data_IF_162645303326
#
_entry.id   IF_162645303326
#
_cell.length_a   1.000
_cell.length_b   1.000
_cell.length_c   1.000
_cell.angle_alpha   90.00
_cell.angle_beta   90.00
_cell.angle_gamma   90.00
#
_symmetry.space_group_name_H-M   'P 1'
#
loop_
_entity.id
_entity.type
_entity.pdbx_description
1 polymer ?
#
# COMPACT_ATOMS: atom_id res chain seq x y z
N UNK A 1 12.03 -13.80 -14.65
CA UNK A 1 10.80 -14.86 -13.81
C UNK A 1 12.23 -15.18 -12.77
N UNK A 2 11.91 -15.38 -11.24
CA UNK A 2 13.46 -15.64 -10.54
C UNK A 2 13.04 -17.14 -10.61
N UNK A 3 14.50 -17.49 -11.07
CA UNK A 3 14.52 -19.22 -10.52
C UNK A 3 14.35 -19.77 -9.48
N UNK A 4 13.03 -20.35 -9.48
CA UNK A 4 12.46 -20.70 -8.21
C UNK A 4 10.50 -20.75 -8.25
N UNK A 5 10.58 -20.12 -9.13
CA UNK A 5 8.84 -19.84 -9.00
C UNK A 5 8.26 -18.97 -7.67
N UNK A 6 9.56 -18.29 -6.93
CA UNK A 6 8.82 -17.31 -5.98
C UNK A 6 9.69 -16.22 -7.07
N UNK A 7 8.21 -15.23 -6.39
CA UNK A 7 8.79 -13.77 -6.84
C UNK A 7 8.59 -12.44 -5.87
N UNK A 8 9.34 -11.19 -5.96
CA UNK A 8 9.52 -10.61 -5.38
C UNK A 8 8.52 -9.41 -5.64
N UNK A 9 6.93 -8.61 -5.49
CA UNK A 9 6.20 -8.23 -5.62
C UNK A 9 5.83 -6.80 -5.05
N UNK A 10 6.05 -5.43 -5.80
CA UNK A 10 5.51 -4.51 -5.06
C UNK A 10 3.86 -3.93 -5.24
N UNK A 11 3.33 -3.37 -4.23
CA UNK A 11 1.93 -2.97 -4.42
C UNK A 11 2.37 -1.34 -3.59
N UNK A 12 2.13 -0.48 -4.19
CA UNK A 12 1.49 1.08 -3.99
C UNK A 12 -0.13 1.03 -3.51
N UNK A 13 -0.47 0.80 -2.09
CA UNK A 13 -2.10 1.30 -1.93
C UNK A 13 -1.95 3.07 -1.48
N UNK A 14 -0.78 3.56 -1.38
CA UNK A 14 -0.92 5.01 -1.37
C UNK A 14 0.54 5.87 -1.10
N UNK A 15 0.41 7.06 -1.53
CA UNK A 15 1.55 7.43 -1.44
C UNK A 15 2.68 7.64 -2.61
N UNK A 16 2.14 6.53 -3.90
CA UNK A 16 2.50 6.55 -5.20
C UNK A 16 1.99 7.64 -6.06
N UNK A 17 2.75 9.05 -6.56
CA UNK A 17 2.30 9.69 -7.38
C UNK A 17 1.71 10.76 -6.69
N UNK A 18 1.08 10.67 -5.17
CA UNK A 18 1.41 11.59 -4.65
C UNK A 18 2.15 12.04 -3.00
N UNK A 19 1.82 13.03 -2.34
CA UNK A 19 2.47 13.36 -1.34
C UNK A 19 1.43 12.92 -0.19
N UNK A 20 2.30 12.06 0.82
CA UNK A 20 1.82 11.64 1.82
C UNK A 20 0.78 10.27 1.50
N UNK A 21 -0.09 10.26 2.48
CA UNK A 21 -1.20 8.51 2.77
C UNK A 21 -0.24 7.47 2.34
N UNK A 22 1.18 7.27 2.89
CA UNK A 22 2.19 6.09 2.00
C UNK A 22 1.52 4.77 2.94
N UNK A 23 1.48 4.42 1.95
CA UNK A 23 1.13 2.51 2.28
C UNK A 23 1.52 1.88 1.20
N UNK A 24 2.96 1.20 1.54
CA UNK A 24 3.58 0.61 0.63
C UNK A 24 3.49 -0.81 1.06
N UNK A 25 3.53 -1.96 0.61
CA UNK A 25 3.88 -3.95 0.66
C UNK A 25 4.57 -4.12 -0.29
N UNK A 26 4.94 -4.76 0.51
CA UNK A 26 6.58 -5.53 -0.41
C UNK A 26 5.93 -7.38 -0.21
N UNK A 27 5.52 -8.16 -1.05
CA UNK A 27 5.34 -9.70 -1.27
C UNK A 27 6.49 -10.41 -1.33
N UNK A 28 6.48 -11.64 -0.82
CA UNK A 28 7.45 -12.72 -1.54
C UNK A 28 6.74 -13.79 -1.44
N UNK A 29 6.51 -14.57 -2.34
CA UNK A 29 6.22 -15.84 -2.67
C UNK A 29 5.70 -16.20 -4.05
N UNK A 30 5.02 -17.06 -4.00
CA UNK A 30 4.26 -17.57 -5.26
C UNK A 30 3.37 -16.74 -6.01
N UNK A 31 3.17 -16.85 -7.41
CA UNK A 31 1.79 -16.17 -7.09
C UNK A 31 0.61 -16.50 -6.89
N UNK A 32 -0.42 -15.93 -6.08
CA UNK A 32 -1.65 -16.27 -5.31
C UNK A 32 -0.60 -16.29 -4.09
N UNK A 33 0.61 -16.78 -3.43
CA UNK A 33 1.19 -17.23 -2.15
C UNK A 33 2.02 -16.38 -1.26
N UNK A 34 1.38 -14.97 -1.34
CA UNK A 34 2.26 -14.34 -0.80
C UNK A 34 2.54 -14.42 0.64
N UNK A 35 3.86 -13.87 1.15
CA UNK A 35 3.90 -13.42 2.88
C UNK A 35 4.17 -11.73 2.53
N UNK A 36 3.32 -11.23 2.86
CA UNK A 36 3.23 -9.69 3.28
C UNK A 36 3.64 -8.69 3.94
N UNK A 37 5.16 -7.75 4.05
CA UNK A 37 5.15 -6.99 4.59
C UNK A 37 4.44 -5.42 4.43
N UNK A 38 4.02 -4.90 5.13
CA UNK A 38 4.13 -3.37 5.10
C UNK A 38 4.68 -2.57 5.82
N UNK A 39 4.75 -1.63 4.74
CA UNK A 39 6.27 -0.44 5.02
C UNK A 39 5.54 1.15 4.78
N UNK A 40 5.17 1.26 6.01
CA UNK A 40 4.85 2.68 6.28
C UNK A 40 2.94 2.36 6.81
N UNK A 41 2.13 3.40 7.59
CA UNK A 41 0.80 3.68 7.33
C UNK A 41 0.34 4.95 7.51
N UNK A 42 0.92 6.09 6.51
CA UNK A 42 1.21 7.07 6.50
C UNK A 42 -0.41 7.97 6.57
N UNK A 43 -0.51 8.92 6.92
CA UNK A 43 -1.59 9.99 6.54
C UNK A 43 -1.14 11.23 5.79
N UNK A 44 -2.12 11.89 5.55
CA UNK A 44 -2.25 13.02 4.75
C UNK A 44 -3.26 13.86 5.47
N UNK A 45 -3.15 15.24 5.09
CA UNK A 45 -4.12 16.28 5.76
C UNK A 45 -4.89 16.76 4.32
N UNK A 46 -5.85 17.29 4.72
CA UNK A 46 -6.82 17.72 3.82
C UNK A 46 -6.45 19.41 3.71
N UNK A 47 -6.62 19.96 2.47
CA UNK A 47 -6.85 21.41 2.43
C UNK A 47 -8.00 21.76 2.27
N UNK A 48 -7.99 23.06 1.97
CA UNK A 48 -9.84 23.47 2.36
C UNK A 48 -10.46 23.45 1.02
N UNK A 49 -9.83 22.35 0.40
CA UNK A 49 -10.70 21.60 -1.01
C UNK A 49 -11.68 20.45 -0.66
N UNK A 50 -11.33 20.26 0.61
CA UNK A 50 -12.43 19.10 1.36
C UNK A 50 -12.99 19.49 2.74
N UNK A 51 -14.18 20.37 2.46
CA UNK A 51 -14.24 21.03 3.73
C UNK A 51 -14.70 19.34 4.88
N UNK A 52 -14.19 19.77 5.97
CA UNK A 52 -15.07 19.29 7.53
C UNK A 52 -14.03 17.71 7.17
N UNK A 53 -13.43 17.41 6.35
CA UNK A 53 -12.58 16.32 6.88
C UNK A 53 -11.34 17.03 6.96
N UNK A 54 -10.44 16.26 8.38
CA UNK A 54 -9.14 16.49 8.81
C UNK A 54 -7.95 15.95 8.39
N UNK A 55 -8.38 14.39 8.23
CA UNK A 55 -7.25 13.38 7.82
C UNK A 55 -7.39 12.80 6.90
N UNK A 56 -6.66 12.06 5.99
CA UNK A 56 -7.24 10.98 4.92
C UNK A 56 -6.00 9.94 5.03
N UNK A 57 -6.64 8.32 4.90
CA UNK A 57 -5.82 7.61 5.14
C UNK A 57 -5.82 6.75 3.75
N UNK A 58 -5.14 6.12 3.16
CA UNK A 58 -5.10 4.92 2.30
C UNK A 58 -6.17 4.21 2.62
N UNK A 59 -6.25 3.35 1.57
CA UNK A 59 -7.57 2.66 1.67
C UNK A 59 -6.78 0.31 1.80
N UNK A 60 -6.90 0.29 2.83
CA UNK A 60 -5.79 -1.14 3.42
C UNK A 60 -6.68 -2.71 2.94
N UNK A 61 -8.24 -2.06 2.16
CA UNK A 61 -8.78 -3.30 1.89
C UNK A 61 -8.51 -4.63 1.11
N UNK A 62 -6.88 -3.86 0.40
CA UNK A 62 -6.50 -5.02 -0.97
C UNK A 62 -5.93 -5.93 0.33
N UNK A 63 -5.01 -5.86 1.55
CA UNK A 63 -3.83 -6.27 2.16
C UNK A 63 -4.95 -6.95 3.20
N UNK A 64 -6.05 -6.31 3.91
CA UNK A 64 -7.11 -7.11 4.80
C UNK A 64 -7.45 -8.37 4.47
N UNK A 65 -7.56 -8.68 3.08
CA UNK A 65 -8.04 -9.57 2.43
C UNK A 65 -7.04 -10.14 1.94
N UNK A 66 -5.98 -10.29 1.75
CA UNK A 66 -5.04 -11.38 1.33
C UNK A 66 -4.74 -12.84 2.10
#
# INVERSE_FOLDING_TARGET
>A
MAKGGQELVFCSLGGAGEIGMNLNLFGYGKPGEYKWIIVDIGVTFSDDNIPGIEVILPNPEFIANQ
#
